data_IF_369507074766
#
_entry.id   IF_369507074766
#
_cell.length_a   1.000
_cell.length_b   1.000
_cell.length_c   1.000
_cell.angle_alpha   90.00
_cell.angle_beta   90.00
_cell.angle_gamma   90.00
#
_symmetry.space_group_name_H-M   'P 1'
#
loop_
_entity.id
_entity.type
_entity.pdbx_description
1 polymer ?
#
# COMPACT_ATOMS: atom_id res chain seq x y z
N UNK A 1 -6.04 -20.26 19.24
CA UNK A 1 -6.53 -19.84 18.33
C UNK A 1 -7.16 -18.58 18.09
N UNK A 2 -5.93 -17.35 18.21
CA UNK A 2 -6.50 -16.16 18.53
C UNK A 2 -5.89 -15.32 17.47
N UNK A 3 -6.59 -14.49 16.70
CA UNK A 3 -6.37 -13.39 15.71
C UNK A 3 -5.73 -13.95 14.11
N UNK A 4 -6.08 -15.23 13.70
CA UNK A 4 -6.30 -15.58 12.38
C UNK A 4 -7.55 -14.43 11.78
N UNK A 5 -7.11 -13.99 10.39
CA UNK A 5 -7.77 -13.61 10.00
C UNK A 5 -7.84 -12.13 8.94
N UNK A 6 -8.98 -11.39 8.04
CA UNK A 6 -8.56 -10.83 7.62
C UNK A 6 -8.69 -8.80 8.23
N UNK A 7 -7.40 -8.24 7.53
CA UNK A 7 -7.68 -6.95 8.13
C UNK A 7 -7.88 -5.82 7.26
N UNK A 8 -8.36 -4.65 7.96
CA UNK A 8 -8.64 -3.72 6.90
C UNK A 8 -8.09 -2.22 7.95
N UNK A 9 -7.73 -1.37 7.20
CA UNK A 9 -6.99 -0.23 8.59
C UNK A 9 -7.51 1.20 7.55
N UNK A 10 -7.78 2.05 8.22
CA UNK A 10 -7.56 3.28 7.27
C UNK A 10 -6.25 3.86 7.61
N UNK A 11 -4.83 3.53 8.14
CA UNK A 11 -3.70 3.56 7.89
C UNK A 11 -2.89 3.50 6.88
N UNK A 12 -3.48 2.68 6.22
CA UNK A 12 -3.11 2.22 4.47
C UNK A 12 -3.81 2.75 3.08
N UNK A 13 -3.58 2.84 2.09
CA UNK A 13 -4.25 3.33 1.26
C UNK A 13 -5.57 2.50 1.18
N UNK A 14 -6.98 3.25 0.69
CA UNK A 14 -8.01 2.68 0.40
C UNK A 14 -8.64 1.42 -0.06
N UNK A 15 -8.82 0.22 0.46
CA UNK A 15 -9.08 -0.94 -0.74
C UNK A 15 -10.33 -0.36 -1.25
N UNK A 16 -9.67 -0.25 -2.77
CA UNK A 16 -10.92 -0.03 -3.50
C UNK A 16 -11.89 -1.18 -3.84
N UNK A 17 -11.40 -2.38 -3.57
CA UNK A 17 -12.60 -3.30 -4.23
C UNK A 17 -12.50 -4.36 -2.79
N UNK A 18 -13.47 -5.28 -2.65
CA UNK A 18 -13.43 -6.34 -2.08
C UNK A 18 -12.38 -7.55 -1.19
N UNK A 19 -10.93 -6.81 -0.84
CA UNK A 19 -9.61 -7.47 -0.55
C UNK A 19 -9.38 -6.71 0.56
N UNK A 20 -9.02 -7.41 1.80
CA UNK A 20 -8.02 -6.79 3.27
C UNK A 20 -6.77 -6.25 3.04
N UNK A 21 -6.58 -5.73 3.45
CA UNK A 21 -4.79 -4.85 3.54
C UNK A 21 -3.93 -6.20 3.72
N UNK A 22 -4.71 -7.13 5.03
CA UNK A 22 -3.78 -8.10 5.60
C UNK A 22 -4.68 -9.59 5.96
N UNK A 23 -3.87 -10.03 5.49
CA UNK A 23 -4.30 -11.45 5.57
C UNK A 23 -3.19 -12.15 7.09
N UNK A 24 -3.47 -12.29 8.28
CA UNK A 24 -2.68 -12.99 9.14
C UNK A 24 -3.41 -15.22 9.49
N UNK A 25 -2.00 -15.78 9.38
CA UNK A 25 -2.35 -17.21 9.52
C UNK A 25 -0.93 -17.58 10.80
N UNK A 26 -1.24 -17.98 11.84
CA UNK A 26 -0.64 -18.27 12.47
C UNK A 26 0.28 -16.76 13.08
N UNK A 27 2.00 -17.11 12.38
CA UNK A 27 2.62 -16.48 12.84
C UNK A 27 3.26 -15.58 11.44
N UNK A 28 2.78 -16.05 10.47
CA UNK A 28 2.93 -15.54 8.88
C UNK A 28 1.39 -14.09 8.56
N UNK A 29 2.01 -13.14 8.09
CA UNK A 29 1.13 -12.01 7.35
C UNK A 29 0.84 -12.41 6.09
N UNK A 30 -0.16 -11.97 5.04
CA UNK A 30 -0.40 -11.97 3.91
C UNK A 30 -0.96 -10.61 3.35
N UNK A 31 0.28 -9.80 3.22
CA UNK A 31 0.30 -8.52 2.96
C UNK A 31 -0.57 -8.38 1.49
N UNK A 32 -1.56 -7.77 1.19
CA UNK A 32 -2.31 -7.38 -0.59
C UNK A 32 -1.23 -6.51 -1.16
N UNK A 33 -1.02 -6.59 -2.88
CA UNK A 33 -0.28 -5.69 -3.50
C UNK A 33 -1.17 -4.52 -3.06
N UNK A 34 -0.43 -3.14 -3.18
CA UNK A 34 -0.26 -2.08 -3.01
C UNK A 34 0.16 -1.38 -4.24
N UNK A 35 -0.95 -0.30 -4.21
CA UNK A 35 -0.44 0.99 -5.47
C UNK A 35 0.14 2.00 -4.52
N UNK A 36 0.54 3.23 -5.24
CA UNK A 36 1.28 4.17 -4.62
C UNK A 36 0.72 5.14 -4.58
N UNK A 37 -0.96 5.10 -4.40
CA UNK A 37 -1.98 6.19 -3.60
C UNK A 37 -1.22 6.61 -1.90
N UNK A 38 -1.15 7.47 -1.66
CA UNK A 38 -1.30 7.87 -0.05
C UNK A 38 -2.46 7.99 0.47
N UNK A 39 -2.37 7.19 2.01
CA UNK A 39 -3.45 6.78 2.36
C UNK A 39 -4.45 8.45 2.90
N UNK A 40 -4.04 9.70 3.04
CA UNK A 40 -4.50 10.80 3.63
C UNK A 40 -4.86 11.61 1.93
N UNK A 41 -4.47 11.65 1.12
CA UNK A 41 -5.22 12.55 -0.12
C UNK A 41 -5.52 11.94 -1.39
N UNK A 42 -5.41 10.27 -1.52
CA UNK A 42 -5.29 9.69 -2.51
C UNK A 42 -4.45 9.91 -3.26
N UNK A 43 -3.74 10.97 -3.98
CA UNK A 43 -2.55 11.38 -4.52
C UNK A 43 -1.44 9.99 -5.35
N UNK A 44 -1.44 10.59 -6.35
CA UNK A 44 -0.01 9.26 -6.72
C UNK A 44 1.37 10.29 -6.73
N UNK A 45 2.08 10.19 -5.63
CA UNK A 45 3.19 10.62 -5.62
C UNK A 45 4.27 10.59 -7.00
N UNK A 46 5.18 11.16 -7.64
CA UNK A 46 5.50 10.93 -9.32
C UNK A 46 4.72 11.28 -10.19
N UNK A 47 3.23 11.57 -9.84
CA UNK A 47 2.58 11.71 -10.79
C UNK A 47 2.09 10.96 -12.36
N UNK A 48 1.49 11.24 -13.39
CA UNK A 48 0.97 10.11 -14.26
C UNK A 48 2.33 10.36 -15.77
N UNK A 49 2.21 9.28 -16.51
CA UNK A 49 3.33 9.64 -17.71
C UNK A 49 2.72 9.97 -18.11
N UNK A 50 1.58 10.82 -18.04
CA UNK A 50 1.42 11.26 -19.71
C UNK A 50 -0.32 12.26 -19.64
N UNK A 51 -0.34 13.23 -19.47
CA UNK A 51 -1.82 14.58 -19.31
C UNK A 51 -2.75 13.73 -20.14
N UNK A 52 -3.84 14.51 -20.00
CA UNK A 52 -5.35 13.95 -20.32
C UNK A 52 -5.51 14.23 -22.25
N UNK A 53 -4.58 14.86 -22.67
CA UNK A 53 -4.43 14.76 -23.93
C UNK A 53 -3.63 14.19 -24.61
N UNK A 54 -2.73 13.49 -23.83
CA UNK A 54 -2.19 12.13 -24.39
C UNK A 54 -0.61 12.61 -24.57
N UNK A 55 0.33 13.96 -24.06
CA UNK A 55 1.38 14.65 -24.49
C UNK A 55 1.93 13.62 -23.05
N UNK A 56 3.68 13.35 -23.12
CA UNK A 56 4.18 12.96 -22.06
C UNK A 56 4.41 13.97 -20.88
N UNK A 57 4.55 13.42 -19.28
CA UNK A 57 4.57 14.44 -18.47
C UNK A 57 6.26 13.84 -17.79
N UNK A 58 6.49 14.95 -17.02
CA UNK A 58 7.56 14.33 -15.98
C UNK A 58 6.95 13.03 -14.64
N UNK A 59 7.27 11.61 -15.24
CA UNK A 59 6.82 11.22 -14.16
C UNK A 59 8.27 10.39 -13.64
N UNK A 60 7.51 10.21 -12.02
CA UNK A 60 9.11 10.08 -10.64
C UNK A 60 7.89 8.86 -10.92
N UNK A 61 9.25 7.80 -11.07
CA UNK A 61 9.33 6.04 -10.87
C UNK A 61 9.48 6.10 -9.15
N UNK A 62 10.68 6.34 -8.82
CA UNK A 62 11.40 6.78 -7.86
C UNK A 62 10.52 6.68 -6.26
N UNK A 63 9.79 8.11 -6.81
CA UNK A 63 8.15 8.57 -5.94
C UNK A 63 7.32 7.62 -5.54
N UNK A 64 7.09 7.01 -6.53
CA UNK A 64 6.13 6.02 -6.73
C UNK A 64 6.59 4.56 -6.00
N UNK A 65 8.20 4.13 -6.02
CA UNK A 65 8.29 3.35 -5.75
C UNK A 65 8.53 3.48 -4.08
N UNK A 66 9.03 4.53 -3.36
CA UNK A 66 8.79 5.04 -2.31
C UNK A 66 7.87 4.65 -1.47
N UNK A 67 6.47 5.53 -2.42
CA UNK A 67 5.13 5.43 -1.97
C UNK A 67 4.81 4.10 -1.68
N UNK A 68 4.72 3.22 -2.41
CA UNK A 68 4.28 1.67 -2.59
C UNK A 68 4.76 0.66 -1.34
N UNK A 69 6.63 1.33 -0.94
CA UNK A 69 7.14 0.57 0.14
C UNK A 69 6.61 0.72 1.40
N UNK A 70 6.34 2.59 1.80
CA UNK A 70 6.08 2.78 2.97
C UNK A 70 4.50 2.32 3.19
N UNK A 71 3.28 2.29 2.58
CA UNK A 71 2.74 1.63 2.22
C UNK A 71 2.56 0.34 2.86
N UNK A 72 3.47 -0.45 2.59
CA UNK A 72 3.68 -1.72 2.82
C UNK A 72 3.87 -1.98 4.45
N UNK A 73 5.18 -0.67 4.75
CA UNK A 73 5.66 -0.29 5.82
C UNK A 73 4.72 -0.22 7.10
N UNK A 74 3.48 0.76 6.52
CA UNK A 74 2.48 0.66 7.56
C UNK A 74 1.65 0.24 7.67
N UNK A 75 0.97 -0.94 7.02
CA UNK A 75 0.46 -2.17 6.83
C UNK A 75 1.05 -3.30 8.23
N UNK A 76 2.50 -3.54 8.30
CA UNK A 76 3.32 -4.32 8.53
C UNK A 76 3.36 -3.81 10.30
N UNK A 77 3.73 -2.51 10.32
CA UNK A 77 3.55 -2.00 11.74
C UNK A 77 2.23 -1.98 12.48
N UNK A 78 1.40 -1.86 11.84
CA UNK A 78 0.44 -1.75 12.48
C UNK A 78 -0.55 -3.32 13.07
N UNK A 79 0.51 -4.35 12.32
CA UNK A 79 0.37 -5.17 12.78
C UNK A 79 1.60 -5.95 13.84
N UNK A 80 2.44 -5.20 14.23
CA UNK A 80 3.41 -5.39 15.28
C UNK A 80 4.53 -6.31 14.27
N UNK A 81 4.43 -5.76 13.08
CA UNK A 81 5.89 -6.51 12.29
C UNK A 81 6.42 -5.59 11.54
N UNK A 82 7.70 -5.78 11.00
CA UNK A 82 8.23 -4.33 9.82
C UNK A 82 8.78 -5.42 8.84
N UNK A 83 9.52 -4.57 7.79
CA UNK A 83 9.91 -4.42 6.45
C UNK A 83 11.16 -5.00 6.91
N UNK A 84 11.50 -5.48 7.93
CA UNK A 84 13.15 -6.18 8.36
C UNK A 84 12.68 -7.46 8.52
N UNK A 85 11.53 -7.78 9.22
CA UNK A 85 10.74 -9.44 8.53
C UNK A 85 10.15 -9.87 7.36
N UNK A 86 10.56 -9.15 6.19
CA UNK A 86 10.19 -9.48 5.01
C UNK A 86 10.97 -10.24 4.45
#
# INVERSE_FOLDING_TARGET
MGDDGPFITEEGPSAVGAYPHLYKAGDLLFVSGMGPRTPDTNEIPGGPIRDDDGNPLDYDIQAQTHSVINNVRAILEAHGSSLDDV
#
